data_IF_766149213649
#
_entry.id   IF_766149213649
#
_cell.length_a   1.000
_cell.length_b   1.000
_cell.length_c   1.000
_cell.angle_alpha   90.00
_cell.angle_beta   90.00
_cell.angle_gamma   90.00
#
_symmetry.space_group_name_H-M   'P 1'
#
loop_
_entity.id
_entity.type
_entity.pdbx_description
1 polymer ?
#
# COMPACT_ATOMS: atom_id res chain seq x y z
N UNK A 1 -25.21 15.81 -21.99
CA UNK A 1 -24.40 15.83 -21.20
C UNK A 1 -23.27 15.77 -22.32
N UNK A 2 -22.20 16.74 -22.11
CA UNK A 2 -21.05 16.11 -22.97
C UNK A 2 -20.69 15.22 -22.35
N UNK A 3 -20.01 13.84 -23.23
CA UNK A 3 -19.04 12.87 -22.96
C UNK A 3 -18.03 13.61 -23.04
N UNK A 4 -16.93 13.46 -21.96
CA UNK A 4 -15.79 14.00 -21.73
C UNK A 4 -15.39 12.12 -22.04
N UNK A 5 -14.43 12.34 -22.86
CA UNK A 5 -13.52 11.22 -23.56
C UNK A 5 -12.06 10.81 -22.99
N UNK A 6 -11.31 12.28 -22.38
CA UNK A 6 -10.25 11.57 -22.06
C UNK A 6 -10.22 12.90 -20.71
N UNK A 7 -8.86 11.98 -20.18
CA UNK A 7 -8.39 13.32 -19.29
C UNK A 7 -7.99 14.15 -19.39
N UNK A 8 -7.18 14.66 -20.78
CA UNK A 8 -6.96 15.92 -21.01
C UNK A 8 -7.99 16.52 -21.21
N UNK A 9 -8.70 16.39 -22.22
CA UNK A 9 -10.32 17.05 -22.30
C UNK A 9 -10.59 17.28 -21.14
N UNK A 10 -10.90 16.31 -19.99
CA UNK A 10 -11.31 17.00 -18.33
C UNK A 10 -10.40 18.24 -18.04
N UNK A 11 -9.40 18.23 -18.05
CA UNK A 11 -8.23 19.05 -17.64
C UNK A 11 -8.53 20.53 -18.42
N UNK A 12 -8.88 20.71 -19.76
CA UNK A 12 -8.91 21.56 -20.51
C UNK A 12 -10.63 22.03 -20.31
N UNK A 13 -11.23 21.33 -19.72
CA UNK A 13 -12.61 21.63 -19.64
C UNK A 13 -12.52 22.59 -17.84
N UNK A 14 -11.79 21.86 -17.42
CA UNK A 14 -11.47 22.21 -15.58
C UNK A 14 -10.64 23.54 -15.87
N UNK A 15 -9.77 23.63 -16.51
CA UNK A 15 -8.97 24.82 -16.63
C UNK A 15 -9.68 26.05 -17.21
N UNK A 16 -10.47 26.23 -18.52
CA UNK A 16 -11.26 26.85 -18.89
C UNK A 16 -12.74 27.61 -17.47
N UNK A 17 -13.29 26.44 -17.26
CA UNK A 17 -14.65 26.72 -16.38
C UNK A 17 -14.23 27.09 -14.81
N UNK A 18 -13.38 26.82 -14.34
CA UNK A 18 -12.70 27.28 -13.46
C UNK A 18 -12.11 28.67 -13.19
N UNK A 19 -11.36 29.16 -14.06
CA UNK A 19 -10.01 30.29 -14.54
C UNK A 19 -11.38 31.41 -15.33
N UNK A 20 -12.32 30.96 -16.03
CA UNK A 20 -12.91 31.99 -16.41
C UNK A 20 -14.74 32.23 -16.24
N UNK A 21 -15.50 31.66 -15.47
CA UNK A 21 -16.56 31.28 -15.25
C UNK A 21 -16.95 31.30 -13.46
N UNK A 22 -15.45 30.94 -12.61
CA UNK A 22 -15.73 30.86 -11.16
C UNK A 22 -17.02 30.35 -10.42
N UNK A 23 -17.07 28.91 -11.47
CA UNK A 23 -18.37 27.76 -11.02
C UNK A 23 -18.44 27.48 -10.12
N UNK A 24 -17.75 27.32 -8.81
CA UNK A 24 -18.41 26.11 -7.91
C UNK A 24 -19.14 24.73 -7.95
N UNK A 25 -20.64 25.15 -8.85
CA UNK A 25 -21.09 23.96 -9.08
C UNK A 25 -20.14 22.97 -10.05
N UNK A 26 -19.50 23.23 -10.57
CA UNK A 26 -18.65 22.83 -11.80
C UNK A 26 -17.24 21.62 -11.25
N UNK A 27 -17.36 22.74 -10.08
CA UNK A 27 -15.84 21.83 -9.18
C UNK A 27 -16.16 20.61 -8.64
N UNK A 28 -17.15 20.96 -8.25
CA UNK A 28 -18.23 19.27 -7.56
C UNK A 28 -18.19 18.20 -8.88
N UNK A 29 -19.03 18.68 -9.95
CA UNK A 29 -19.32 17.48 -11.18
C UNK A 29 -17.77 17.15 -11.80
N UNK A 30 -16.60 18.46 -11.75
CA UNK A 30 -15.23 17.72 -12.38
C UNK A 30 -14.65 16.71 -11.08
N UNK A 31 -14.41 16.95 -9.92
CA UNK A 31 -14.10 16.42 -8.52
C UNK A 31 -14.73 14.81 -9.09
N UNK A 32 -16.12 14.78 -9.27
CA UNK A 32 -16.81 13.50 -9.23
C UNK A 32 -16.27 12.52 -10.64
N UNK A 33 -15.65 13.55 -11.78
CA UNK A 33 -14.94 12.86 -12.94
C UNK A 33 -14.01 12.40 -12.64
N UNK A 34 -13.06 13.27 -11.98
CA UNK A 34 -11.75 13.00 -11.93
C UNK A 34 -11.79 11.67 -10.78
N UNK A 35 -12.20 11.52 -9.69
CA UNK A 35 -12.44 10.06 -8.82
C UNK A 35 -12.31 8.54 -10.05
N UNK A 36 -13.01 9.08 -11.09
CA UNK A 36 -13.04 8.13 -11.67
C UNK A 36 -11.60 7.09 -12.26
N UNK A 37 -10.63 8.22 -12.49
CA UNK A 37 -9.62 8.13 -12.89
C UNK A 37 -8.23 7.98 -11.81
N UNK A 38 -8.85 7.99 -10.70
CA UNK A 38 -8.35 8.05 -9.32
C UNK A 38 -7.13 6.53 -9.36
N UNK A 39 -7.92 5.54 -10.28
CA UNK A 39 -7.84 3.87 -9.81
C UNK A 39 -6.48 3.72 -11.25
N UNK A 40 -6.73 4.62 -12.45
CA UNK A 40 -6.18 4.42 -13.27
C UNK A 40 -4.65 5.03 -13.47
N UNK A 41 -4.73 6.41 -13.01
CA UNK A 41 -3.79 7.36 -12.73
C UNK A 41 -4.12 8.61 -11.60
N UNK A 42 -3.35 7.89 -10.32
CA UNK A 42 -3.78 9.12 -8.97
C UNK A 42 -2.81 9.67 -9.17
N UNK A 43 -1.32 9.78 -9.92
CA UNK A 43 -0.30 10.99 -9.93
C UNK A 43 -1.16 12.08 -10.71
N UNK A 44 -1.41 12.34 -12.10
CA UNK A 44 -2.17 12.81 -12.96
C UNK A 44 -3.40 13.69 -12.05
N UNK A 45 -4.07 13.02 -11.63
CA UNK A 45 -5.14 13.36 -10.72
C UNK A 45 -4.86 14.31 -9.30
N UNK A 46 -3.75 13.79 -8.65
CA UNK A 46 -3.16 14.32 -8.11
C UNK A 46 -2.64 15.68 -8.61
N UNK A 47 -1.96 15.59 -9.49
CA UNK A 47 -1.40 17.23 -10.10
C UNK A 47 -2.39 18.32 -10.18
N UNK A 48 -3.82 17.35 -11.04
CA UNK A 48 -4.43 18.93 -11.34
C UNK A 48 -5.05 19.10 -9.85
N UNK A 49 -5.40 18.30 -9.03
CA UNK A 49 -6.03 18.84 -7.76
C UNK A 49 -5.31 19.65 -6.74
N UNK A 50 -3.47 19.51 -7.07
CA UNK A 50 -2.86 20.39 -6.27
C UNK A 50 -2.93 21.99 -7.03
N UNK A 51 -2.79 21.99 -8.41
CA UNK A 51 -3.01 23.03 -9.54
C UNK A 51 -4.32 23.54 -9.52
N UNK A 52 -5.85 22.84 -9.05
CA UNK A 52 -6.60 23.79 -8.44
C UNK A 52 -6.91 24.10 -6.96
N UNK A 53 -6.25 23.71 -6.26
CA UNK A 53 -6.02 24.02 -4.72
C UNK A 53 -7.13 23.10 -4.28
N UNK A 54 -7.76 21.58 -4.98
CA UNK A 54 -8.62 20.63 -3.99
C UNK A 54 -7.96 20.12 -3.27
N UNK A 55 -7.93 20.47 -1.83
CA UNK A 55 -7.13 19.46 -0.85
C UNK A 55 -8.16 18.28 -0.72
N UNK A 56 -8.66 18.07 -0.65
CA UNK A 56 -9.62 16.96 -0.72
C UNK A 56 -9.33 15.67 -1.62
N UNK A 57 -9.34 16.03 -2.83
CA UNK A 57 -8.82 15.52 -3.91
C UNK A 57 -7.60 15.06 -3.40
N UNK A 58 -6.71 16.11 -3.53
CA UNK A 58 -5.34 15.79 -3.49
C UNK A 58 -4.74 14.66 -2.67
N UNK A 59 -5.33 14.82 -1.30
CA UNK A 59 -5.32 13.72 -0.48
C UNK A 59 -5.91 12.62 -0.87
N UNK A 60 -6.99 12.41 -1.54
CA UNK A 60 -7.35 10.93 -1.87
C UNK A 60 -6.69 10.56 -3.14
N UNK A 61 -6.04 11.67 -3.97
CA UNK A 61 -5.03 10.93 -5.17
C UNK A 61 -3.77 10.97 -4.55
N UNK A 62 -3.44 10.95 -3.27
CA UNK A 62 -2.28 10.77 -2.64
C UNK A 62 -1.99 9.36 -1.99
N UNK A 63 -3.00 9.00 -1.28
CA UNK A 63 -3.97 7.71 -0.68
C UNK A 63 -3.91 6.84 -1.55
N UNK A 64 -4.58 6.81 -3.17
CA UNK A 64 -4.74 6.05 -4.09
C UNK A 64 -3.22 5.67 -4.56
N UNK A 65 -1.88 6.37 -4.57
CA UNK A 65 -0.48 6.45 -5.04
C UNK A 65 0.00 5.46 -4.42
N UNK A 66 -0.45 5.11 -3.31
CA UNK A 66 0.64 4.21 -2.32
C UNK A 66 0.49 2.49 -3.02
N UNK A 67 -0.72 2.58 -3.91
CA UNK A 67 -0.77 1.75 -4.61
C UNK A 67 0.41 1.42 -5.98
N UNK A 68 0.54 2.13 -5.77
CA UNK A 68 2.00 2.06 -7.27
C UNK A 68 3.71 2.72 -6.38
N UNK A 69 4.22 2.16 -7.39
CA UNK A 69 5.71 2.37 -7.40
C UNK A 69 6.54 3.76 -7.24
N UNK A 70 6.36 5.06 -6.90
CA UNK A 70 6.86 6.26 -6.94
C UNK A 70 8.13 6.66 -7.50
N UNK A 71 8.63 5.36 -8.02
CA UNK A 71 10.29 5.80 -8.82
C UNK A 71 10.26 6.20 -10.06
N UNK A 72 11.08 7.04 -10.39
CA UNK A 72 11.43 7.83 -11.74
C UNK A 72 11.32 7.19 -12.88
N UNK A 73 11.66 5.64 -12.92
CA UNK A 73 11.85 4.67 -14.20
C UNK A 73 10.29 3.36 -14.13
N UNK A 74 9.32 3.72 -13.06
CA UNK A 74 8.25 2.67 -12.81
C UNK A 74 6.95 3.60 -13.22
N UNK A 75 7.15 4.95 -13.01
CA UNK A 75 5.78 5.65 -13.30
C UNK A 75 6.16 6.60 -14.63
N UNK A 76 5.40 6.41 -15.81
CA UNK A 76 5.05 7.17 -17.17
C UNK A 76 4.71 8.92 -16.50
N UNK A 77 5.56 9.59 -16.40
CA UNK A 77 5.32 11.21 -16.09
C UNK A 77 4.04 11.98 -16.44
N UNK A 78 3.05 12.25 -16.14
CA UNK A 78 2.22 12.62 -16.13
C UNK A 78 2.46 14.19 -16.90
N UNK A 79 2.06 14.58 -17.99
CA UNK A 79 2.47 15.73 -18.38
C UNK A 79 1.60 16.91 -17.79
N UNK A 80 0.70 16.60 -16.62
CA UNK A 80 0.20 17.46 -15.41
C UNK A 80 1.51 17.72 -14.42
N UNK A 81 2.11 16.57 -14.77
CA UNK A 81 3.36 17.02 -13.63
C UNK A 81 4.41 18.59 -13.72
N UNK A 82 4.21 18.45 -14.70
CA UNK A 82 5.03 20.50 -15.29
C UNK A 82 4.29 21.17 -14.65
N UNK A 83 2.70 21.01 -13.93
CA UNK A 83 1.90 22.44 -14.06
C UNK A 83 1.94 22.51 -12.72
N UNK A 84 2.47 21.40 -11.94
CA UNK A 84 3.02 21.47 -10.05
C UNK A 84 3.98 22.17 -9.51
N UNK A 85 4.42 22.74 -8.33
CA UNK A 85 5.24 23.02 -7.46
C UNK A 85 5.93 21.97 -7.53
N UNK A 86 7.40 22.03 -8.03
CA UNK A 86 8.31 20.70 -7.67
C UNK A 86 8.21 20.36 -5.88
N UNK A 87 7.90 21.47 -4.80
CA UNK A 87 7.72 21.10 -3.80
C UNK A 87 6.47 20.05 -2.99
N UNK A 88 4.91 20.66 -3.95
CA UNK A 88 3.99 19.56 -3.68
C UNK A 88 4.19 17.99 -4.26
N UNK A 89 4.93 17.98 -5.59
CA UNK A 89 5.53 16.31 -5.66
C UNK A 89 6.76 16.34 -4.37
N UNK A 90 7.39 16.87 -4.08
CA UNK A 90 8.34 16.36 -2.93
C UNK A 90 7.69 15.84 -1.78
N UNK A 91 6.60 16.83 -1.56
CA UNK A 91 5.35 16.36 -0.66
C UNK A 91 5.07 14.53 -0.47
N UNK A 92 4.15 14.56 -1.86
CA UNK A 92 4.15 13.29 -2.24
C UNK A 92 4.97 12.32 -2.12
N UNK A 93 6.09 12.59 -2.25
CA UNK A 93 7.33 11.42 -2.55
C UNK A 93 8.01 11.37 -0.92
N UNK A 94 7.60 12.02 -0.22
CA UNK A 94 8.20 12.09 1.26
C UNK A 94 7.23 11.33 2.12
N UNK A 95 5.37 11.72 1.66
CA UNK A 95 4.25 11.48 2.45
C UNK A 95 4.55 9.69 1.58
N UNK A 96 4.54 9.12 0.83
CA UNK A 96 4.57 7.66 0.12
C UNK A 96 5.58 7.34 0.94
N UNK A 97 6.88 7.55 1.52
CA UNK A 97 8.26 7.27 1.56
C UNK A 97 7.87 6.97 3.34
N UNK A 98 7.18 8.03 4.14
CA UNK A 98 7.13 7.95 5.64
C UNK A 98 5.46 6.60 5.79
N UNK A 99 5.15 6.23 4.70
CA UNK A 99 3.77 5.40 5.15
C UNK A 99 4.07 3.97 4.69
N UNK A 100 5.78 3.97 3.35
CA UNK A 100 6.27 2.62 3.24
C UNK A 100 7.12 2.04 4.55
N UNK A 101 7.76 3.10 5.20
CA UNK A 101 8.17 3.18 6.74
C UNK A 101 7.17 2.50 7.65
N UNK A 102 6.50 3.01 7.74
CA UNK A 102 4.96 3.14 8.68
C UNK A 102 4.43 1.29 8.48
N UNK A 103 4.42 0.95 6.69
CA UNK A 103 3.41 -0.57 6.59
C UNK A 103 4.53 -1.48 7.06
N UNK A 104 6.29 -1.28 6.83
CA UNK A 104 7.17 -2.28 6.49
C UNK A 104 7.69 -2.66 8.56
N UNK A 105 7.15 -1.49 8.89
CA UNK A 105 7.23 -1.76 10.46
C UNK A 105 6.51 -2.52 10.71
N UNK A 106 5.33 -3.17 10.80
CA UNK A 106 4.38 -3.86 11.24
C UNK A 106 4.90 -5.82 10.50
N UNK A 107 5.37 -5.61 9.71
CA UNK A 107 6.02 -7.07 9.59
C UNK A 107 7.25 -7.03 10.32
N UNK A 108 7.82 -6.70 10.81
CA UNK A 108 8.65 -7.13 11.54
C UNK A 108 8.94 -7.26 13.43
N UNK A 109 7.38 -7.42 13.68
CA UNK A 109 7.01 -7.88 15.19
C UNK A 109 5.95 -8.45 15.08
N UNK A 110 5.24 -9.31 15.72
CA UNK A 110 4.65 -10.44 15.98
C UNK A 110 3.64 -10.22 17.58
N UNK A 111 4.14 -9.23 18.20
CA UNK A 111 3.38 -8.86 19.49
C UNK A 111 1.88 -8.84 19.16
N UNK A 112 1.51 -8.76 18.64
CA UNK A 112 0.05 -8.65 18.16
C UNK A 112 -0.56 -9.74 18.19
N UNK A 113 0.46 -10.92 17.80
CA UNK A 113 -0.02 -12.66 17.31
C UNK A 113 -0.88 -13.05 19.08
N UNK A 114 -1.87 -13.54 19.02
CA UNK A 114 -2.23 -13.90 19.95
C UNK A 114 -1.56 -15.50 20.05
N UNK A 115 -1.14 -16.10 21.66
CA UNK A 115 -0.55 -17.21 22.02
C UNK A 115 -1.18 -18.08 23.01
N UNK A 116 -1.03 -19.33 22.84
CA UNK A 116 -0.71 -20.14 21.72
C UNK A 116 -1.29 -20.26 20.49
N UNK A 117 -0.60 -20.31 19.39
CA UNK A 117 -0.83 -20.36 17.94
C UNK A 117 -1.10 -21.32 17.22
N UNK A 118 -1.66 -21.77 16.44
CA UNK A 118 -1.21 -23.15 15.81
C UNK A 118 -0.88 -23.21 14.39
N UNK A 119 -0.26 -22.12 14.37
CA UNK A 119 0.06 -21.60 12.78
C UNK A 119 1.47 -22.78 12.59
N UNK A 120 1.85 -22.98 11.43
CA UNK A 120 2.86 -24.45 10.70
C UNK A 120 4.13 -23.48 11.31
N UNK A 121 4.45 -22.33 10.94
CA UNK A 121 5.44 -21.53 11.20
C UNK A 121 6.03 -21.53 12.81
N UNK A 122 5.08 -21.77 13.72
CA UNK A 122 5.35 -22.05 15.23
C UNK A 122 5.41 -23.13 15.53
N UNK A 123 4.89 -24.42 14.87
CA UNK A 123 4.31 -25.43 15.54
C UNK A 123 4.51 -26.22 14.69
N UNK A 124 5.10 -26.18 13.70
CA UNK A 124 6.33 -27.54 12.91
C UNK A 124 7.41 -28.45 13.10
N UNK A 125 6.95 -29.45 13.79
CA UNK A 125 8.12 -30.44 13.97
C UNK A 125 9.34 -31.03 13.13
N UNK A 126 9.19 -31.28 12.03
CA UNK A 126 10.12 -31.17 10.66
C UNK A 126 11.62 -30.59 11.36
N UNK A 127 12.25 -31.47 11.61
CA UNK A 127 13.54 -31.30 11.82
C UNK A 127 14.49 -30.72 10.34
N UNK A 128 14.36 -30.93 9.45
CA UNK A 128 14.75 -30.91 8.21
C UNK A 128 14.13 -28.69 7.89
N UNK A 129 13.12 -28.77 8.11
CA UNK A 129 12.63 -27.60 8.05
C UNK A 129 13.78 -26.50 9.36
N UNK A 130 14.24 -25.10 8.32
CA UNK A 130 15.18 -24.53 8.66
C UNK A 130 14.38 -23.62 10.07
N UNK A 131 14.91 -23.25 10.96
CA UNK A 131 14.68 -22.76 11.97
C UNK A 131 15.47 -21.42 11.92
N UNK A 132 14.60 -19.48 12.42
CA UNK A 132 15.34 -18.78 12.38
C UNK A 132 16.39 -18.82 13.23
N UNK A 133 17.45 -18.26 13.49
CA UNK A 133 18.06 -17.87 14.86
C UNK A 133 17.72 -17.33 16.59
N UNK A 134 16.65 -15.95 15.53
CA UNK A 134 16.34 -15.62 16.95
C UNK A 134 14.53 -16.15 17.01
N UNK A 135 14.23 -16.10 17.88
CA UNK A 135 12.78 -16.08 18.48
C UNK A 135 12.29 -15.03 18.80
N UNK A 136 10.68 -15.10 18.22
CA UNK A 136 10.47 -13.86 18.70
C UNK A 136 8.76 -13.67 19.35
N UNK A 137 9.14 -12.43 19.70
CA UNK A 137 7.98 -12.23 20.93
C UNK A 137 6.70 -11.99 20.08
N UNK A 138 5.59 -12.53 21.00
CA UNK A 138 4.26 -12.68 20.80
C UNK A 138 2.91 -11.98 21.56
N UNK A 139 2.07 -11.54 21.72
CA UNK A 139 1.26 -11.13 22.61
C UNK A 139 1.19 -11.65 24.20
N UNK A 140 1.85 -12.56 24.64
CA UNK A 140 1.84 -13.37 26.13
C UNK A 140 3.44 -13.06 26.19
N UNK A 141 4.48 -12.29 25.61
CA UNK A 141 5.67 -11.54 25.88
C UNK A 141 6.27 -13.09 26.20
N UNK A 142 6.22 -14.14 25.53
CA UNK A 142 7.04 -14.94 25.63
C UNK A 142 7.56 -15.76 23.62
N UNK A 143 8.64 -16.34 24.22
CA UNK A 143 9.78 -16.07 22.72
C UNK A 143 9.08 -17.68 22.28
N UNK A 144 8.64 -17.28 20.75
CA UNK A 144 8.57 -18.59 20.15
C UNK A 144 8.90 -18.76 19.00
N UNK A 145 9.78 -19.84 18.69
CA UNK A 145 10.91 -20.01 17.95
C UNK A 145 10.19 -20.28 16.44
N UNK A 146 10.92 -19.81 15.47
CA UNK A 146 9.89 -19.46 14.19
C UNK A 146 11.00 -19.85 12.89
N UNK A 147 10.01 -20.28 12.04
CA UNK A 147 10.09 -20.61 10.73
C UNK A 147 11.28 -19.91 9.67
N UNK A 148 12.57 -20.33 9.43
CA UNK A 148 13.08 -19.34 8.45
C UNK A 148 12.33 -18.90 7.37
N UNK A 149 11.59 -19.65 6.58
CA UNK A 149 11.16 -19.28 5.51
C UNK A 149 9.86 -17.62 6.12
N UNK A 150 9.49 -18.15 7.45
CA UNK A 150 8.38 -17.38 7.47
C UNK A 150 8.55 -15.99 8.36
N UNK A 151 9.97 -15.60 8.28
CA UNK A 151 11.12 -14.06 8.40
C UNK A 151 11.16 -13.69 6.85
N UNK A 152 11.81 -14.66 5.96
CA UNK A 152 11.87 -14.35 4.93
C UNK A 152 10.94 -13.69 4.37
N UNK A 153 9.59 -14.37 4.28
CA UNK A 153 8.72 -14.27 4.08
C UNK A 153 7.74 -12.67 4.22
N UNK A 154 7.96 -12.46 5.28
CA UNK A 154 7.62 -11.42 6.10
C UNK A 154 9.04 -9.53 5.57
N UNK A 155 9.67 -10.55 5.62
CA UNK A 155 11.03 -9.31 5.33
C UNK A 155 10.85 -9.22 3.62
N UNK A 156 10.39 -9.95 2.65
CA UNK A 156 9.80 -9.58 1.45
C UNK A 156 8.57 -8.71 1.45
N UNK A 157 7.93 -9.08 2.21
CA UNK A 157 6.29 -8.21 2.58
C UNK A 157 7.13 -6.72 2.37
N UNK A 158 7.61 -6.69 3.60
CA UNK A 158 8.13 -5.70 4.28
C UNK A 158 8.56 -4.96 3.07
N UNK A 159 9.60 -5.88 2.47
CA UNK A 159 9.99 -4.58 0.76
C UNK A 159 9.05 -4.45 -0.11
N UNK A 160 8.03 -5.14 -0.52
CA UNK A 160 7.16 -4.83 -1.06
C UNK A 160 6.36 -3.71 -0.64
N UNK A 161 5.22 -3.87 0.65
CA UNK A 161 4.90 -2.36 1.29
C UNK A 161 5.86 -0.67 1.08
N UNK A 162 7.12 -0.95 1.71
CA UNK A 162 7.91 0.08 1.26
C UNK A 162 7.79 0.52 -0.02
N UNK A 163 8.11 -0.50 -0.95
CA UNK A 163 7.88 0.45 -2.45
C UNK A 163 6.24 0.65 -2.94
N UNK A 164 5.42 0.05 -1.81
CA UNK A 164 3.98 0.35 -2.52
C UNK A 164 3.00 -0.27 -1.47
N UNK A 165 2.78 0.92 -0.35
CA UNK A 165 2.57 0.63 0.74
C UNK A 165 0.91 0.71 1.08
N UNK A 166 0.12 0.96 0.10
CA UNK A 166 -1.25 0.49 -0.38
C UNK A 166 -1.82 -0.53 -0.90
N UNK A 167 -0.61 -1.81 -1.42
CA UNK A 167 -1.04 -2.50 -1.81
C UNK A 167 -1.87 -3.86 -1.07
N UNK A 168 -2.37 -4.46 -1.72
CA UNK A 168 -3.42 -5.73 -1.01
C UNK A 168 -2.14 -6.66 -1.13
N UNK A 169 -2.05 -6.53 0.52
CA UNK A 169 -1.11 -8.18 0.64
C UNK A 169 -2.01 -9.41 0.95
N UNK A 170 -3.01 -9.39 1.23
CA UNK A 170 -3.62 -10.39 0.96
C UNK A 170 -4.21 -11.12 -0.24
N UNK A 171 -3.72 -10.44 -1.83
CA UNK A 171 -3.61 -11.08 -2.49
C UNK A 171 -2.93 -12.33 -3.04
N UNK A 172 -3.08 -13.04 -4.19
CA UNK A 172 -2.71 -14.49 -4.06
C UNK A 172 -1.18 -14.17 -4.32
N UNK A 173 -0.56 -13.36 -4.78
CA UNK A 173 0.58 -12.88 -5.59
C UNK A 173 1.43 -12.73 -3.99
N UNK A 174 0.80 -11.99 -3.16
CA UNK A 174 1.59 -11.99 -1.93
C UNK A 174 1.79 -13.14 -1.28
N UNK A 175 0.47 -13.82 -1.33
CA UNK A 175 0.68 -15.18 -0.29
C UNK A 175 1.35 -16.57 -0.89
N UNK A 176 1.47 -16.43 -1.85
CA UNK A 176 2.22 -17.36 -2.93
C UNK A 176 3.79 -16.98 -2.63
N UNK A 177 4.16 -15.43 -2.28
CA UNK A 177 6.03 -15.86 -1.80
C UNK A 177 6.26 -16.68 -0.61
N UNK A 178 5.44 -16.73 0.31
CA UNK A 178 4.91 -17.63 1.81
C UNK A 178 5.20 -18.76 1.59
N UNK A 179 4.53 -19.13 0.42
CA UNK A 179 4.08 -21.02 -0.29
C UNK A 179 5.12 -20.99 -0.78
N UNK A 180 5.70 -20.57 -1.86
CA UNK A 180 7.03 -20.89 -2.50
C UNK A 180 8.28 -21.52 -1.66
N UNK A 181 8.40 -20.57 -0.21
CA UNK A 181 9.05 -20.91 0.47
C UNK A 181 9.36 -21.83 1.39
N UNK A 182 7.63 -21.76 2.09
CA UNK A 182 7.45 -23.12 2.34
C UNK A 182 7.12 -24.39 2.20
N UNK A 183 6.99 -24.36 0.99
CA UNK A 183 6.54 -25.72 -0.21
C UNK A 183 7.84 -26.53 -0.21
N UNK A 184 9.05 -26.09 0.61
CA UNK A 184 9.74 -27.19 0.77
C UNK A 184 9.53 -28.22 1.53
N UNK A 185 9.23 -28.10 3.17
CA UNK A 185 8.69 -29.20 3.92
C UNK A 185 7.56 -29.72 3.87
N UNK A 186 6.94 -30.85 4.24
CA UNK A 186 6.22 -31.89 4.46
C UNK A 186 4.67 -31.17 4.50
N UNK A 187 5.32 -31.32 6.24
CA UNK A 187 4.63 -30.41 7.08
C UNK A 187 3.78 -29.15 7.03
N UNK A 188 4.77 -28.38 6.46
CA UNK A 188 4.30 -26.74 6.15
C UNK A 188 3.74 -26.16 4.97
N UNK A 189 3.38 -27.20 3.86
CA UNK A 189 2.91 -27.28 2.50
C UNK A 189 1.61 -27.61 2.43
N UNK A 190 1.21 -27.96 3.03
CA UNK A 190 -0.44 -28.32 3.46
C UNK A 190 -1.10 -27.28 3.63
N UNK A 191 -0.43 -26.51 4.99
CA UNK A 191 -1.77 -26.00 5.67
C UNK A 191 -1.05 -24.24 5.30
N UNK A 192 -0.07 -24.26 4.72
CA UNK A 192 0.48 -22.71 4.35
C UNK A 192 -0.38 -21.75 3.80
N UNK A 193 -0.83 -21.75 2.90
CA UNK A 193 -1.38 -21.06 1.88
C UNK A 193 -3.11 -20.61 3.03
N UNK A 194 -3.48 -21.41 3.27
CA UNK A 194 -4.83 -21.32 4.19
C UNK A 194 -4.61 -20.60 5.64
N UNK A 195 -2.94 -20.76 6.29
CA UNK A 195 -3.03 -20.66 7.02
C UNK A 195 -2.10 -18.68 7.32
N UNK A 196 -1.36 -18.59 6.36
CA UNK A 196 -0.82 -17.12 5.59
C UNK A 196 -2.65 -16.28 5.45
N UNK A 197 -3.33 -16.37 4.85
CA UNK A 197 -4.05 -16.03 4.34
C UNK A 197 -5.22 -15.49 5.83
N UNK A 198 -5.17 -16.57 6.90
CA UNK A 198 -5.44 -16.47 8.07
C UNK A 198 -5.23 -15.40 8.60
N UNK A 199 -3.86 -15.21 8.58
CA UNK A 199 -2.80 -14.28 9.50
C UNK A 199 -2.72 -13.08 8.71
N UNK A 200 -2.63 -13.05 7.34
CA UNK A 200 -2.93 -11.65 6.76
C UNK A 200 -3.90 -11.04 7.24
N UNK A 201 -5.39 -11.84 6.84
CA UNK A 201 -6.48 -10.78 7.22
C UNK A 201 -6.75 -10.45 8.63
N UNK A 202 -6.45 -11.46 9.56
CA UNK A 202 -6.73 -11.27 11.25
C UNK A 202 -5.63 -10.16 11.47
N UNK A 203 -4.62 -10.48 11.38
CA UNK A 203 -3.36 -9.45 12.04
C UNK A 203 -2.63 -8.90 11.38
N UNK A 204 -2.55 -8.88 10.00
CA UNK A 204 -1.48 -7.89 9.23
C UNK A 204 -2.23 -6.90 8.87
N UNK A 205 -3.13 -7.12 7.62
CA UNK A 205 -3.67 -6.39 6.94
C UNK A 205 -4.46 -5.08 7.29
N UNK A 206 -5.53 -5.01 8.43
CA UNK A 206 -5.68 -3.63 9.43
C UNK A 206 -4.58 -2.88 9.97
N UNK A 207 -3.65 -3.89 10.36
CA UNK A 207 -2.46 -3.44 11.22
C UNK A 207 -1.31 -2.20 10.06
N UNK A 208 -1.40 -2.84 8.97
CA UNK A 208 -0.98 -1.80 8.00
C UNK A 208 -1.37 -0.95 7.79
N UNK A 209 -2.92 -0.61 7.49
CA UNK A 209 -3.82 0.48 6.99
C UNK A 209 -4.02 1.32 8.11
N UNK A 210 -4.42 0.98 9.43
CA UNK A 210 -3.89 1.62 10.39
C UNK A 210 -2.67 2.47 10.55
N UNK A 211 -1.76 1.87 10.30
CA UNK A 211 -0.17 2.17 10.11
C UNK A 211 0.19 3.51 9.31
N UNK A 212 -0.39 3.59 8.24
CA UNK A 212 -0.82 4.21 6.99
C UNK A 212 -1.31 5.33 7.23
N UNK A 213 -2.60 4.81 7.82
CA UNK A 213 -3.77 6.35 7.86
C UNK A 213 -3.28 7.27 9.49
N UNK A 214 -2.30 7.04 10.35
CA UNK A 214 -1.35 7.72 11.27
C UNK A 214 -0.27 8.42 10.60
N UNK A 215 -0.02 8.39 9.38
CA UNK A 215 0.84 9.19 8.46
C UNK A 215 0.08 10.39 7.63
N UNK A 216 0.29 11.70 8.61
CA UNK A 216 -0.14 12.83 8.08
C UNK A 216 0.48 12.88 6.47
N UNK A 217 -0.66 13.47 5.82
CA UNK A 217 -0.77 14.32 4.54
C UNK A 217 -0.55 15.81 4.52
N UNK A 218 0.53 16.59 4.28
CA UNK A 218 0.17 18.21 3.90
C UNK A 218 0.46 18.40 3.00
N UNK A 219 -0.20 19.06 2.25
CA UNK A 219 -0.10 19.60 0.99
C UNK A 219 1.61 20.60 0.48
#
# INVERSE_FOLDING_TARGET
>A
QPIVATLDELRCIIEILVSKYDMECVSETAKDHLAKYLARSPLAVYCIAVTHQWEDMAMFAAKESLKLRLRAHDTVAPPELNHIPAAAYHNLLHYHYRCGVAAKSKTQTLRHIPAPNEYVWFSCTDAACAKHTSSWYLADNQLSPVRLWFVEYLGNLGTILMETPGTNIGDDTSLHLGYKKAAKCANCREKVFDQLYDFVSKHLASKVEEAIDEVDFSL
#
